data_IF_777503898808
#
_entry.id   IF_777503898808
#
_cell.length_a   1.000
_cell.length_b   1.000
_cell.length_c   1.000
_cell.angle_alpha   90.00
_cell.angle_beta   90.00
_cell.angle_gamma   90.00
#
_symmetry.space_group_name_H-M   'P 1'
#
loop_
_entity.id
_entity.type
_entity.pdbx_description
1 polymer ?
#
# COMPACT_ATOMS: atom_id res chain seq x y z
N UNK A 1 -15.72 26.37 -32.99
CA UNK A 1 -15.40 26.05 -31.80
C UNK A 1 -15.60 27.12 -30.41
N UNK A 2 -16.98 26.82 -29.43
CA UNK A 2 -17.01 28.04 -28.28
C UNK A 2 -16.06 27.86 -27.70
N UNK A 3 -15.52 29.36 -27.25
CA UNK A 3 -14.61 29.22 -26.56
C UNK A 3 -14.35 29.14 -24.89
N UNK A 4 -15.44 28.30 -24.44
CA UNK A 4 -15.28 27.62 -23.15
C UNK A 4 -14.77 26.32 -23.47
N UNK A 5 -14.94 25.56 -24.85
CA UNK A 5 -13.76 24.67 -24.40
C UNK A 5 -12.33 24.09 -25.30
N UNK A 6 -11.82 25.72 -25.36
CA UNK A 6 -10.62 25.78 -25.17
C UNK A 6 -9.69 26.06 -24.07
N UNK A 7 -10.40 26.76 -22.99
CA UNK A 7 -9.93 26.80 -22.03
C UNK A 7 -10.11 25.38 -20.82
N UNK A 8 -10.98 24.68 -21.21
CA UNK A 8 -10.56 23.11 -20.72
C UNK A 8 -9.36 22.34 -21.22
N UNK A 9 -9.56 22.33 -22.55
CA UNK A 9 -8.52 21.69 -23.05
C UNK A 9 -7.21 22.06 -22.94
N UNK A 10 -6.85 23.53 -22.26
CA UNK A 10 -6.00 24.12 -22.00
C UNK A 10 -5.26 23.82 -20.35
N UNK A 11 -6.31 23.84 -19.70
CA UNK A 11 -6.03 23.36 -18.36
C UNK A 11 -6.26 21.92 -18.23
N UNK A 12 -6.24 21.09 -18.94
CA UNK A 12 -6.29 19.72 -19.15
C UNK A 12 -4.60 19.64 -19.42
N UNK A 13 -4.20 20.01 -20.41
CA UNK A 13 -2.96 20.33 -20.75
C UNK A 13 -2.21 20.34 -20.05
N UNK A 14 -2.04 21.43 -18.86
CA UNK A 14 -1.43 21.81 -18.30
C UNK A 14 -1.41 21.50 -16.72
N UNK A 15 -2.13 20.56 -16.51
CA UNK A 15 -2.35 19.96 -15.64
C UNK A 15 -1.42 18.64 -15.56
N UNK A 16 -1.88 18.04 -17.44
CA UNK A 16 -1.18 16.94 -17.55
C UNK A 16 0.41 17.15 -17.50
N UNK A 17 1.01 18.60 -18.19
CA UNK A 17 2.44 18.50 -18.38
C UNK A 17 2.98 18.70 -16.76
N UNK A 18 2.10 19.15 -16.16
CA UNK A 18 2.71 19.11 -13.58
C UNK A 18 2.53 17.50 -13.61
N UNK A 19 1.48 16.95 -14.16
CA UNK A 19 1.77 15.04 -13.51
C UNK A 19 2.88 14.80 -13.89
N UNK A 20 3.56 14.83 -15.45
CA UNK A 20 4.50 14.59 -15.88
C UNK A 20 5.88 15.35 -15.20
N UNK A 21 6.03 16.41 -14.68
CA UNK A 21 6.74 16.76 -13.78
C UNK A 21 7.02 16.47 -12.56
N UNK A 22 5.80 16.40 -11.91
CA UNK A 22 5.92 15.63 -10.86
C UNK A 22 6.56 14.24 -10.47
N UNK A 23 6.47 13.60 -11.78
CA UNK A 23 7.15 12.08 -11.94
C UNK A 23 8.14 11.99 -12.00
N UNK A 24 8.97 13.08 -12.46
CA UNK A 24 10.32 13.04 -13.17
C UNK A 24 11.50 13.46 -11.85
N UNK A 25 10.74 14.53 -10.68
CA UNK A 25 11.75 15.18 -9.79
C UNK A 25 11.24 14.08 -8.56
N UNK A 26 10.64 12.68 -8.15
CA UNK A 26 10.93 12.19 -7.02
C UNK A 26 11.87 11.08 -7.31
N UNK A 27 12.37 11.16 -8.47
CA UNK A 27 13.21 10.25 -8.61
C UNK A 27 14.72 10.03 -8.04
N UNK A 28 15.04 11.68 -7.99
CA UNK A 28 16.71 12.34 -7.83
C UNK A 28 16.56 12.33 -5.98
N UNK A 29 15.39 12.80 -5.25
CA UNK A 29 15.69 12.82 -4.17
C UNK A 29 15.76 11.39 -2.82
N UNK A 30 15.11 10.05 -3.52
CA UNK A 30 15.59 9.11 -2.77
C UNK A 30 16.82 8.10 -3.17
N UNK A 31 17.64 8.82 -4.15
CA UNK A 31 18.81 8.48 -4.21
C UNK A 31 19.60 8.93 -3.55
N UNK A 32 19.96 10.13 -3.48
CA UNK A 32 20.41 11.03 -2.34
C UNK A 32 20.18 10.87 -0.83
N UNK A 33 18.87 10.05 -0.41
CA UNK A 33 19.03 9.74 1.24
C UNK A 33 19.52 8.28 1.03
N UNK A 34 19.85 7.66 0.30
CA UNK A 34 20.06 6.23 -0.10
C UNK A 34 21.79 6.38 0.21
N UNK A 35 22.49 7.71 -0.82
CA UNK A 35 23.87 7.47 -0.67
C UNK A 35 24.29 8.01 1.05
N UNK A 36 23.30 9.25 1.30
CA UNK A 36 23.49 9.22 2.59
C UNK A 36 23.44 7.76 3.98
N UNK A 37 22.40 7.09 3.91
CA UNK A 37 22.49 6.57 4.70
C UNK A 37 23.48 5.37 4.55
N UNK A 38 23.71 5.19 3.08
CA UNK A 38 24.98 3.86 3.12
C UNK A 38 26.09 4.58 3.96
N UNK A 39 26.49 6.08 3.54
CA UNK A 39 27.76 6.40 4.32
C UNK A 39 27.76 6.50 5.89
N UNK A 40 26.75 6.80 6.52
CA UNK A 40 26.34 6.13 7.71
C UNK A 40 26.62 5.13 8.42
N UNK A 41 26.45 4.00 7.46
CA UNK A 41 26.22 3.06 7.81
C UNK A 41 28.22 2.57 7.82
N UNK A 42 28.81 2.94 6.76
CA UNK A 42 30.29 3.02 7.07
C UNK A 42 30.99 3.60 8.00
N UNK A 43 30.37 5.36 8.25
CA UNK A 43 30.91 5.79 9.17
C UNK A 43 30.99 5.52 10.48
N UNK A 44 29.58 4.46 10.93
CA UNK A 44 29.49 4.30 12.40
C UNK A 44 29.96 2.61 12.78
N UNK A 45 29.68 2.13 11.28
CA UNK A 45 31.11 0.69 11.33
C UNK A 45 32.48 1.38 11.48
N UNK A 46 33.26 1.96 11.44
CA UNK A 46 34.58 3.10 11.64
C UNK A 46 34.38 2.85 13.11
N UNK A 47 33.60 3.80 13.56
CA UNK A 47 33.59 3.72 14.92
C UNK A 47 32.98 3.08 16.31
N UNK A 48 32.51 2.10 16.01
CA UNK A 48 32.50 0.74 16.26
C UNK A 48 33.63 -0.34 16.34
N UNK A 49 34.63 0.40 15.60
CA UNK A 49 35.82 -0.34 15.42
C UNK A 49 36.95 -0.11 16.18
N UNK A 50 36.54 1.18 16.56
CA UNK A 50 37.54 2.29 17.03
C UNK A 50 38.25 3.51 15.94
N UNK A 51 37.85 3.38 14.95
CA UNK A 51 38.43 4.35 14.18
C UNK A 51 37.48 5.10 14.48
N UNK A 52 37.99 6.76 14.13
CA UNK A 52 37.13 7.94 14.38
C UNK A 52 37.55 9.11 13.04
N UNK A 53 38.94 8.42 12.61
CA UNK A 53 39.75 9.38 11.74
C UNK A 53 39.33 9.03 10.29
N UNK A 54 39.60 7.48 10.08
CA UNK A 54 39.34 7.19 8.62
C UNK A 54 38.22 7.53 7.87
N UNK A 55 38.11 7.50 6.79
CA UNK A 55 37.34 8.10 6.05
C UNK A 55 36.51 6.93 5.14
N UNK A 56 35.57 7.27 5.18
CA UNK A 56 34.55 6.40 4.21
C UNK A 56 34.61 6.79 2.64
N UNK A 57 35.21 6.29 2.14
CA UNK A 57 35.56 6.73 0.48
C UNK A 57 34.46 7.02 -0.10
N UNK A 58 34.16 7.70 -1.18
CA UNK A 58 32.78 7.69 -2.51
C UNK A 58 32.34 6.23 -2.30
N UNK A 59 30.72 6.76 -2.28
CA UNK A 59 29.78 5.49 -2.42
C UNK A 59 29.79 4.94 -4.00
N UNK A 60 29.90 3.97 -4.37
CA UNK A 60 30.11 3.32 -5.82
C UNK A 60 28.71 3.14 -6.28
N UNK A 61 28.42 2.95 -6.94
CA UNK A 61 27.21 2.59 -7.84
C UNK A 61 27.60 1.40 -8.72
N UNK A 62 27.56 0.57 -8.39
CA UNK A 62 27.79 -1.10 -9.57
C UNK A 62 26.71 -1.17 -10.43
N UNK A 63 25.40 -1.61 -9.83
CA UNK A 63 24.33 -1.25 -11.11
C UNK A 63 23.03 -0.36 -10.69
N UNK A 64 21.96 -0.13 -11.16
CA UNK A 64 20.78 -0.02 -10.69
C UNK A 64 20.36 -0.30 -8.82
N UNK A 65 20.68 -1.56 -8.58
CA UNK A 65 20.28 -2.11 -7.26
C UNK A 65 21.55 -2.11 -6.25
N UNK A 66 22.82 -2.05 -7.04
CA UNK A 66 24.17 -2.43 -6.46
C UNK A 66 25.01 -1.55 -5.43
N UNK A 67 25.77 -1.46 -4.65
CA UNK A 67 26.05 -0.11 -4.07
C UNK A 67 27.64 -0.55 -3.43
N UNK A 68 28.40 -0.38 -3.46
CA UNK A 68 29.85 -0.29 -2.86
C UNK A 68 30.00 0.63 -1.71
N UNK A 69 30.33 0.39 -0.24
CA UNK A 69 31.16 1.28 0.57
C UNK A 69 32.30 0.48 0.56
N UNK A 70 33.46 2.01 0.40
CA UNK A 70 35.03 1.38 -0.03
C UNK A 70 35.37 1.91 1.40
N UNK A 71 36.46 1.49 2.30
CA UNK A 71 37.20 2.52 3.57
C UNK A 71 38.72 3.03 3.01
N UNK A 72 39.20 3.81 3.56
CA UNK A 72 40.37 4.37 3.51
C UNK A 72 41.63 3.44 4.06
N UNK A 73 41.39 2.94 5.25
CA UNK A 73 41.83 1.72 5.94
C UNK A 73 41.35 0.92 6.24
N UNK A 74 42.35 -0.58 6.85
CA UNK A 74 42.07 -1.70 7.16
C UNK A 74 41.51 -1.55 8.88
N UNK A 75 40.57 -2.37 8.96
CA UNK A 75 39.41 -2.64 10.48
C UNK A 75 39.28 -3.87 10.79
N UNK A 76 39.09 -3.99 11.75
CA UNK A 76 38.26 -5.41 12.54
C UNK A 76 36.49 -4.67 12.37
N UNK A 77 35.83 -6.05 12.29
CA UNK A 77 34.47 -6.21 12.58
C UNK A 77 34.01 -6.96 13.36
N UNK A 78 32.90 -6.87 13.68
CA UNK A 78 31.69 -7.70 15.00
C UNK A 78 30.51 -8.24 13.81
N UNK A 79 30.31 -9.38 13.34
CA UNK A 79 29.01 -10.03 12.51
C UNK A 79 27.86 -9.38 12.74
N UNK A 80 27.89 -9.41 14.34
CA UNK A 80 26.02 -8.91 14.92
C UNK A 80 26.40 -7.53 15.01
N UNK A 81 27.41 -6.91 15.60
CA UNK A 81 27.20 -5.53 15.45
C UNK A 81 27.04 -5.13 14.12
N UNK A 82 27.42 -5.83 12.77
CA UNK A 82 27.51 -4.97 11.76
C UNK A 82 26.46 -5.23 11.26
N UNK A 83 25.13 -6.26 11.75
CA UNK A 83 23.84 -7.06 11.27
C UNK A 83 23.07 -5.84 11.95
N UNK A 84 23.41 -5.51 13.10
CA UNK A 84 22.31 -4.79 14.05
C UNK A 84 22.62 -2.89 13.66
N UNK A 85 23.95 -2.91 12.95
CA UNK A 85 24.17 -1.28 12.53
C UNK A 85 23.03 -1.03 11.32
N UNK A 86 23.64 -1.89 10.39
CA UNK A 86 22.21 -2.10 9.46
C UNK A 86 21.00 -2.09 9.18
N UNK A 87 20.42 -3.14 9.95
CA UNK A 87 18.98 -3.44 10.48
C UNK A 87 18.62 -2.08 10.91
N UNK A 88 18.89 -1.80 12.18
CA UNK A 88 18.31 -0.13 12.68
C UNK A 88 18.61 0.92 11.38
N UNK A 89 19.74 1.13 10.71
CA UNK A 89 19.71 1.83 9.43
C UNK A 89 18.76 1.81 8.38
N UNK A 90 18.59 0.50 8.05
CA UNK A 90 17.00 0.62 7.01
C UNK A 90 16.17 -0.01 7.55
N UNK A 91 15.54 0.49 9.18
CA UNK A 91 14.24 1.05 9.98
C UNK A 91 14.58 2.45 10.01
N UNK A 92 14.86 3.48 9.93
CA UNK A 92 15.21 4.75 9.23
C UNK A 92 14.30 5.02 8.15
N UNK A 93 13.95 4.04 6.96
CA UNK A 93 12.96 3.93 6.03
C UNK A 93 14.04 4.89 4.73
N UNK A 94 14.92 4.89 4.88
CA UNK A 94 15.96 5.68 3.26
C UNK A 94 16.22 4.20 2.45
N UNK A 95 16.16 3.37 3.15
CA UNK A 95 16.83 1.98 2.55
C UNK A 95 15.52 0.95 2.51
N UNK A 96 15.50 -0.15 1.36
CA UNK A 96 14.61 -0.93 1.33
C UNK A 96 14.87 -2.29 2.34
N UNK A 97 13.45 -2.60 3.36
CA UNK A 97 13.83 -3.80 3.64
C UNK A 97 14.18 -5.34 3.03
N UNK A 98 13.93 -5.52 1.95
CA UNK A 98 14.93 -6.63 1.35
C UNK A 98 15.95 -5.99 0.62
N UNK A 99 17.28 -6.55 1.36
CA UNK A 99 18.61 -6.26 0.79
C UNK A 99 19.51 -7.62 1.00
N UNK A 100 20.51 -7.49 0.59
CA UNK A 100 21.77 -8.28 1.01
C UNK A 100 23.09 -7.57 0.65
N UNK A 101 23.70 -8.31 1.73
CA UNK A 101 25.09 -7.40 2.36
C UNK A 101 26.41 -8.45 2.10
N UNK A 102 27.09 -8.40 1.08
CA UNK A 102 28.44 -8.77 1.00
C UNK A 102 29.48 -8.57 1.52
N UNK A 103 30.51 -8.97 2.62
CA UNK A 103 31.64 -8.00 3.23
C UNK A 103 32.59 -8.66 2.06
N UNK A 104 33.64 -8.14 1.30
CA UNK A 104 34.37 -8.35 0.27
C UNK A 104 36.05 -7.99 0.96
N UNK A 105 36.78 -8.53 0.53
CA UNK A 105 38.25 -7.85 1.07
C UNK A 105 38.82 -7.23 -0.41
N UNK A 106 38.92 -5.75 -0.32
CA UNK A 106 38.90 -5.06 -1.22
C UNK A 106 40.12 -5.53 -2.17
N UNK A 107 41.40 -6.31 -1.49
CA UNK A 107 42.65 -6.47 -2.35
C UNK A 107 42.31 -8.38 -3.07
N UNK A 108 41.91 -9.32 -2.83
CA UNK A 108 41.67 -10.16 -2.77
C UNK A 108 40.25 -10.52 -4.05
N UNK A 109 39.14 -9.59 -3.13
CA UNK A 109 37.71 -9.90 -3.93
C UNK A 109 37.25 -10.89 -3.34
N UNK A 110 37.84 -11.98 -1.97
CA UNK A 110 37.05 -13.10 -1.56
C UNK A 110 35.96 -12.33 -0.71
N UNK A 111 34.57 -13.23 -1.15
CA UNK A 111 33.58 -12.89 0.32
C UNK A 111 33.90 -13.55 1.50
N UNK A 112 34.14 -12.37 2.84
CA UNK A 112 34.15 -13.20 4.13
C UNK A 112 32.57 -13.24 4.74
N UNK A 113 31.77 -12.26 4.67
CA UNK A 113 30.40 -12.97 5.16
C UNK A 113 29.70 -12.09 4.09
N UNK A 114 28.05 -12.30 4.59
CA UNK A 114 27.33 -12.36 3.53
C UNK A 114 25.83 -12.50 4.33
N UNK A 115 24.78 -11.66 4.60
CA UNK A 115 23.80 -11.96 5.32
C UNK A 115 22.44 -11.05 4.40
N UNK A 116 21.15 -10.84 4.75
CA UNK A 116 20.32 -10.06 4.15
C UNK A 116 19.21 -10.23 4.97
N UNK A 117 17.90 -9.71 4.58
CA UNK A 117 16.73 -9.54 4.79
C UNK A 117 15.72 -10.24 3.26
N UNK A 118 15.02 -10.80 3.11
CA UNK A 118 13.72 -11.29 2.92
C UNK A 118 12.47 -10.07 2.73
N UNK A 119 11.70 -9.92 1.97
CA UNK A 119 10.75 -9.03 1.42
C UNK A 119 9.75 -9.36 2.67
N UNK A 120 9.62 -10.75 3.23
CA UNK A 120 8.65 -11.33 4.29
C UNK A 120 9.04 -11.16 5.81
N UNK A 121 10.66 -10.12 5.48
CA UNK A 121 11.00 -9.83 6.99
C UNK A 121 12.14 -10.70 7.56
N UNK A 122 11.82 -11.89 6.40
CA UNK A 122 13.13 -13.33 7.40
C UNK A 122 14.54 -12.68 7.50
N UNK A 123 15.47 -12.02 8.35
CA UNK A 123 16.62 -11.92 8.52
C UNK A 123 17.67 -12.90 8.71
N UNK A 124 18.71 -13.36 7.57
CA UNK A 124 19.43 -14.74 7.31
C UNK A 124 20.99 -13.97 8.00
N UNK A 125 21.23 -14.44 9.19
CA UNK A 125 22.90 -14.23 9.72
C UNK A 125 23.51 -15.18 9.83
N UNK A 126 24.31 -15.65 9.20
CA UNK A 126 25.39 -16.90 9.17
C UNK A 126 26.55 -16.45 9.96
N UNK A 127 27.33 -17.52 10.84
CA UNK A 127 28.19 -16.76 11.16
C UNK A 127 28.10 -16.03 12.63
N UNK A 128 27.23 -15.78 13.99
CA UNK A 128 26.67 -14.70 14.73
C UNK A 128 27.56 -15.78 15.55
N UNK A 129 28.26 -14.42 16.21
CA UNK A 129 29.41 -14.36 17.36
C UNK A 129 31.20 -14.08 17.04
N UNK A 130 30.84 -14.14 15.51
CA UNK A 130 32.56 -14.35 15.24
C UNK A 130 32.99 -12.95 14.89
N UNK A 131 34.48 -12.77 15.42
CA UNK A 131 34.95 -11.58 15.31
C UNK A 131 35.81 -11.91 14.18
N UNK A 132 35.97 -10.50 13.24
CA UNK A 132 37.13 -10.90 12.11
C UNK A 132 38.16 -10.46 11.79
N UNK A 133 39.26 -10.77 11.04
CA UNK A 133 40.44 -10.48 11.41
C UNK A 133 41.01 -8.93 10.76
N UNK A 134 41.37 -8.22 11.25
CA UNK A 134 42.07 -6.79 10.81
C UNK A 134 42.55 -6.68 9.23
N UNK A 135 41.60 -6.70 8.28
CA UNK A 135 41.73 -6.11 6.88
C UNK A 135 41.10 -5.18 6.27
N UNK A 136 41.20 -4.70 4.84
CA UNK A 136 40.85 -3.76 4.17
C UNK A 136 39.41 -4.22 2.99
N UNK A 137 38.43 -3.85 4.19
CA UNK A 137 36.88 -4.83 3.45
C UNK A 137 36.40 -3.41 2.68
N UNK A 138 35.33 -4.03 1.71
CA UNK A 138 34.54 -3.41 1.49
C UNK A 138 33.20 -4.06 1.45
N UNK A 139 31.86 -2.88 1.80
CA UNK A 139 30.23 -3.77 1.92
C UNK A 139 29.76 -3.62 0.43
N UNK A 140 29.56 -4.33 -0.01
CA UNK A 140 28.44 -4.58 -1.37
C UNK A 140 26.92 -4.40 -0.63
N UNK A 141 26.29 -3.44 -1.23
CA UNK A 141 24.83 -3.74 -1.13
C UNK A 141 23.93 -4.26 -2.20
N UNK A 142 23.37 -5.07 -2.09
CA UNK A 142 21.97 -5.51 -3.25
C UNK A 142 20.74 -4.97 -2.55
N UNK A 143 20.06 -4.15 -3.14
CA UNK A 143 18.94 -3.90 -2.44
C UNK A 143 17.87 -4.10 -3.42
N UNK A 144 16.87 -3.91 -3.18
CA UNK A 144 15.75 -4.64 -4.26
C UNK A 144 15.10 -3.45 -4.80
N UNK A 145 14.74 -3.54 -6.26
CA UNK A 145 14.26 -2.52 -6.70
C UNK A 145 12.90 -2.66 -7.00
N UNK A 146 12.38 -1.41 -5.60
CA UNK A 146 11.09 -1.39 -5.27
C UNK A 146 10.21 -0.18 -6.01
N UNK A 147 11.23 0.15 -7.05
CA UNK A 147 10.61 0.53 -8.79
C UNK A 147 9.44 -0.14 -9.23
N UNK A 148 8.54 0.12 -8.89
CA UNK A 148 7.23 -0.54 -9.88
C UNK A 148 8.00 0.17 -10.87
N UNK A 149 8.56 -0.27 -12.02
CA UNK A 149 8.69 0.48 -13.23
C UNK A 149 7.47 -0.04 -14.40
N UNK A 150 6.35 -0.10 -13.45
CA UNK A 150 5.17 -0.01 -13.90
C UNK A 150 5.17 1.36 -14.73
N UNK A 151 5.42 1.29 -15.98
CA UNK A 151 5.19 3.05 -16.60
C UNK A 151 4.48 4.02 -16.01
N UNK A 152 4.55 4.74 -15.20
CA UNK A 152 3.77 5.93 -14.85
C UNK A 152 2.92 6.67 -15.68
N UNK A 153 3.09 6.64 -16.82
CA UNK A 153 2.80 6.48 -17.95
C UNK A 153 1.38 6.14 -18.29
N UNK A 154 0.71 4.65 -17.75
CA UNK A 154 -0.24 4.22 -17.71
C UNK A 154 -1.20 5.24 -17.02
N UNK A 155 -1.28 5.50 -16.04
CA UNK A 155 -1.88 6.07 -14.92
C UNK A 155 -1.93 7.89 -15.31
N UNK A 156 -0.73 8.24 -16.41
CA UNK A 156 -0.88 9.88 -17.06
C UNK A 156 -1.88 9.55 -18.21
N UNK A 157 -1.91 8.49 -19.06
CA UNK A 157 -2.72 7.97 -20.16
C UNK A 157 -4.53 7.84 -19.67
N UNK A 158 -4.41 6.81 -18.42
CA UNK A 158 -5.86 6.73 -17.77
C UNK A 158 -6.98 7.70 -17.25
N UNK A 159 -6.14 8.75 -16.66
CA UNK A 159 -7.24 9.31 -16.50
C UNK A 159 -7.60 10.07 -17.63
N UNK A 160 -7.10 10.85 -18.81
CA UNK A 160 -7.87 11.57 -20.13
C UNK A 160 -8.42 10.36 -20.44
N UNK A 161 -8.19 9.22 -20.51
CA UNK A 161 -9.05 8.34 -21.46
C UNK A 161 -10.57 7.43 -20.25
N UNK A 162 -9.95 7.68 -18.93
CA UNK A 162 -11.23 7.76 -18.00
C UNK A 162 -12.01 9.15 -18.29
N UNK A 163 -11.41 10.17 -17.99
CA UNK A 163 -12.48 11.19 -18.35
C UNK A 163 -12.92 11.87 -19.57
N UNK A 164 -11.89 10.86 -20.83
CA UNK A 164 -12.72 10.87 -21.93
C UNK A 164 -13.85 9.93 -21.99
N UNK A 165 -13.91 9.09 -21.36
CA UNK A 165 -15.08 8.09 -21.18
C UNK A 165 -16.42 8.45 -20.32
N UNK A 166 -15.92 9.27 -19.26
CA UNK A 166 -16.81 9.98 -18.15
C UNK A 166 -17.30 10.94 -19.54
N UNK A 167 -16.46 11.50 -20.23
CA UNK A 167 -17.06 12.66 -20.88
C UNK A 167 -17.48 12.54 -22.15
N UNK A 168 -17.45 10.57 -22.79
CA UNK A 168 -18.10 10.39 -23.55
C UNK A 168 -19.12 9.24 -23.48
N UNK A 169 -19.26 9.27 -21.93
CA UNK A 169 -20.78 8.34 -21.81
C UNK A 169 -21.76 9.53 -21.98
N UNK A 170 -22.20 9.79 -23.37
CA UNK A 170 -24.06 9.59 -23.88
C UNK A 170 -24.61 9.44 -22.67
N UNK A 171 -25.13 10.60 -22.47
CA UNK A 171 -26.44 10.81 -22.13
C UNK A 171 -27.31 9.80 -22.87
N UNK A 172 -27.13 8.65 -22.60
CA UNK A 172 -28.83 7.81 -22.52
C UNK A 172 -29.35 8.09 -21.40
N UNK A 173 -29.91 9.44 -21.54
CA UNK A 173 -30.86 9.64 -20.38
C UNK A 173 -31.74 8.73 -19.88
N UNK A 174 -32.06 7.85 -18.96
CA UNK A 174 -32.74 7.03 -17.94
C UNK A 174 -34.00 8.13 -17.39
N UNK A 175 -35.16 7.76 -17.97
CA UNK A 175 -36.27 8.54 -18.17
C UNK A 175 -36.06 9.42 -16.76
N UNK A 176 -36.43 10.18 -16.07
CA UNK A 176 -36.66 11.55 -15.43
C UNK A 176 -37.85 11.42 -14.41
N UNK A 177 -38.39 10.40 -12.85
CA UNK A 177 -39.24 10.32 -12.19
C UNK A 177 -38.23 11.44 -11.43
N UNK A 178 -39.63 12.14 -10.80
CA UNK A 178 -38.75 13.47 -9.89
C UNK A 178 -38.08 13.20 -8.88
N UNK A 179 -37.26 14.04 -8.45
CA UNK A 179 -36.74 14.34 -7.02
C UNK A 179 -37.89 15.04 -6.50
N UNK A 180 -37.99 14.13 -5.21
CA UNK A 180 -37.86 15.56 -3.83
C UNK A 180 -37.29 15.00 -2.83
N UNK A 181 -36.04 15.64 -2.26
CA UNK A 181 -35.97 16.39 -0.96
C UNK A 181 -34.48 15.76 -0.32
N UNK A 182 -34.46 17.07 0.20
CA UNK A 182 -32.96 17.06 1.37
C UNK A 182 -33.53 16.76 2.26
N UNK A 183 -33.76 15.57 2.82
CA UNK A 183 -33.58 15.31 4.46
C UNK A 183 -34.26 13.20 4.37
N UNK A 184 -33.11 12.65 4.49
CA UNK A 184 -32.53 11.74 5.35
C UNK A 184 -31.65 10.85 4.46
N UNK A 185 -30.44 10.68 5.49
CA UNK A 185 -29.80 9.72 5.01
C UNK A 185 -30.03 7.95 5.42
N UNK A 186 -31.12 7.21 4.63
CA UNK A 186 -31.76 6.91 4.06
C UNK A 186 -31.47 5.72 3.20
N UNK A 187 -30.83 4.33 3.03
CA UNK A 187 -30.49 3.69 1.93
C UNK A 187 -31.91 2.32 1.93
N UNK A 188 -32.30 2.53 1.20
CA UNK A 188 -33.70 0.79 0.30
C UNK A 188 -32.53 -0.24 0.46
N UNK A 189 -32.60 -1.81 1.18
CA UNK A 189 -31.78 -2.70 0.17
C UNK A 189 -33.17 -3.61 0.79
N UNK A 190 -33.75 -4.14 -0.57
CA UNK A 190 -34.63 -4.80 -0.60
C UNK A 190 -36.30 -3.81 -0.01
N UNK A 191 -36.74 -4.77 1.27
CA UNK A 191 -37.79 -4.07 2.10
C UNK A 191 -37.00 -3.40 3.15
N UNK A 192 -36.12 -3.57 3.32
CA UNK A 192 -35.53 -2.86 4.15
C UNK A 192 -35.19 -1.29 3.87
N UNK A 193 -35.55 -0.26 5.09
CA UNK A 193 -34.41 0.97 5.17
C UNK A 193 -33.65 1.29 6.20
N UNK A 194 -32.63 0.82 5.74
CA UNK A 194 -31.15 1.31 6.73
C UNK A 194 -30.96 3.18 6.54
N UNK A 195 -30.98 3.52 7.79
CA UNK A 195 -30.51 4.51 8.49
C UNK A 195 -29.18 4.79 8.68
N UNK A 196 -28.37 5.66 7.96
CA UNK A 196 -26.66 5.39 8.24
C UNK A 196 -27.13 6.72 9.32
N UNK A 197 -27.36 7.24 9.30
CA UNK A 197 -27.18 8.46 10.97
C UNK A 197 -27.36 7.25 12.21
N UNK A 198 -28.48 6.93 12.05
CA UNK A 198 -28.85 6.30 13.58
C UNK A 198 -28.30 4.66 13.14
N UNK A 199 -27.78 4.15 12.41
CA UNK A 199 -27.20 2.88 12.44
C UNK A 199 -28.33 1.58 12.78
N UNK A 200 -29.60 2.29 12.20
CA UNK A 200 -30.84 1.27 11.82
C UNK A 200 -31.42 0.77 11.10
N UNK A 201 -31.54 -0.52 11.11
CA UNK A 201 -32.73 -1.13 9.92
C UNK A 201 -33.90 -0.90 10.55
N UNK A 202 -35.06 -0.70 9.64
CA UNK A 202 -36.36 -0.58 9.34
C UNK A 202 -37.31 -1.80 8.31
N UNK A 203 -37.60 -2.51 9.07
CA UNK A 203 -38.61 -3.19 8.11
C UNK A 203 -40.04 -3.44 8.39
N UNK A 204 -41.02 -2.77 8.18
CA UNK A 204 -42.55 -2.80 8.74
C UNK A 204 -42.30 -2.07 9.79
N UNK A 205 -43.21 -2.54 11.13
CA UNK A 205 -42.78 -2.08 12.23
C UNK A 205 -41.42 -2.42 12.98
N UNK A 206 -40.57 -3.18 12.59
CA UNK A 206 -39.74 -3.73 13.21
C UNK A 206 -38.32 -3.17 13.21
N UNK A 207 -37.44 -2.88 14.43
CA UNK A 207 -36.74 -2.06 13.96
C UNK A 207 -35.01 -2.58 14.70
N UNK A 208 -34.00 -2.85 13.96
CA UNK A 208 -33.09 -3.85 14.35
C UNK A 208 -32.08 -2.51 14.62
N UNK A 209 -31.01 -2.59 15.37
CA UNK A 209 -29.84 -1.38 15.49
C UNK A 209 -28.90 -2.42 15.31
N UNK A 210 -27.80 -1.28 14.84
CA UNK A 210 -26.87 -2.47 14.21
C UNK A 210 -25.14 -1.83 15.28
N UNK A 211 -24.19 -3.06 15.37
CA UNK A 211 -23.21 -1.92 15.99
C UNK A 211 -22.40 -1.40 14.78
N UNK A 212 -21.53 -0.32 14.98
CA UNK A 212 -20.70 0.54 14.74
C UNK A 212 -20.06 -0.45 13.76
N UNK A 213 -19.67 -1.56 13.97
CA UNK A 213 -18.74 -1.84 12.67
C UNK A 213 -19.88 -3.39 11.93
N UNK A 214 -20.86 -3.78 12.13
CA UNK A 214 -22.43 -4.10 11.36
C UNK A 214 -22.55 -3.22 10.55
N UNK A 215 -22.96 -2.18 11.06
CA UNK A 215 -22.84 -0.64 10.53
C UNK A 215 -22.23 -0.65 9.27
N UNK A 216 -20.89 -0.41 9.45
CA UNK A 216 -19.33 0.04 8.35
C UNK A 216 -20.02 -0.89 7.29
N UNK A 217 -19.77 -2.53 7.55
CA UNK A 217 -20.01 -3.69 6.58
C UNK A 217 -20.98 -3.35 5.62
N UNK A 218 -22.52 -3.02 6.57
CA UNK A 218 -23.84 -3.09 6.09
C UNK A 218 -23.87 -1.97 4.70
N UNK A 219 -23.01 -0.63 5.40
CA UNK A 219 -23.07 0.31 4.20
C UNK A 219 -22.43 0.23 3.34
N UNK A 220 -21.19 -0.69 3.37
CA UNK A 220 -20.47 -0.74 1.85
C UNK A 220 -21.16 -2.17 1.19
N UNK A 221 -22.15 -3.02 1.93
CA UNK A 221 -23.03 -3.65 0.88
C UNK A 221 -23.93 -2.81 0.26
N UNK A 222 -24.59 -1.97 1.25
CA UNK A 222 -25.56 -1.27 0.55
C UNK A 222 -25.33 0.10 -0.63
N UNK A 223 -24.20 0.45 -0.39
CA UNK A 223 -23.74 1.37 -1.80
C UNK A 223 -22.99 0.34 -2.91
N UNK A 224 -22.90 -1.26 -2.62
CA UNK A 224 -22.41 -1.74 -3.70
C UNK A 224 -23.12 -2.62 -3.61
N UNK A 225 -24.46 -3.03 -3.61
CA UNK A 225 -25.51 -3.82 -4.23
C UNK A 225 -25.05 -4.74 -5.37
N UNK A 226 -25.53 -6.15 -5.39
CA UNK A 226 -25.72 -6.50 -6.40
C UNK A 226 -24.14 -6.37 -7.27
N UNK A 227 -22.87 -6.31 -6.73
CA UNK A 227 -21.57 -5.95 -6.48
C UNK A 227 -20.48 -7.17 -5.52
N UNK A 228 -19.25 -7.80 -6.27
CA UNK A 228 -18.33 -8.48 -5.24
C UNK A 228 -17.60 -7.13 -4.62
N UNK A 229 -17.92 -7.59 -3.33
CA UNK A 229 -16.70 -6.69 -2.62
C UNK A 229 -15.61 -7.67 -1.90
N UNK A 230 -14.60 -7.25 -1.99
CA UNK A 230 -12.94 -8.13 -1.92
C UNK A 230 -13.25 -8.50 -0.42
N UNK A 231 -12.73 -8.93 0.30
CA UNK A 231 -12.66 -9.75 1.69
C UNK A 231 -11.76 -8.27 2.22
N UNK A 232 -10.38 -8.18 1.68
CA UNK A 232 -9.09 -6.68 1.86
C UNK A 232 -9.81 -5.81 2.14
N UNK A 233 -10.82 -5.36 1.23
CA UNK A 233 -11.58 -4.23 1.50
C UNK A 233 -12.18 -4.07 2.84
N UNK A 234 -13.18 -5.12 2.81
CA UNK A 234 -13.76 -4.85 3.91
C UNK A 234 -12.83 -5.00 5.37
N UNK A 235 -11.95 -5.76 5.39
CA UNK A 235 -11.08 -5.65 6.61
C UNK A 235 -10.22 -4.51 6.72
N UNK A 236 -10.04 -3.93 5.54
CA UNK A 236 -9.27 -2.34 5.77
C UNK A 236 -10.44 -1.31 5.80
N UNK A 237 -11.76 -1.67 5.63
CA UNK A 237 -12.29 -0.42 5.54
C UNK A 237 -12.72 -0.39 7.08
N UNK A 238 -13.03 -1.45 7.94
CA UNK A 238 -13.62 -1.58 9.21
C UNK A 238 -12.70 -1.89 10.02
N UNK A 239 -11.59 -2.45 10.42
CA UNK A 239 -10.52 -2.35 11.19
C UNK A 239 -9.41 -1.46 11.01
N UNK A 240 -8.73 -1.00 9.89
CA UNK A 240 -7.54 -0.46 9.95
C UNK A 240 -7.68 1.48 10.50
N UNK A 241 -8.89 1.81 10.30
CA UNK A 241 -8.98 2.79 10.49
C UNK A 241 -9.26 3.40 11.99
N UNK A 242 -9.56 2.05 11.93
CA UNK A 242 -9.96 2.13 14.35
C UNK A 242 -8.98 1.88 14.95
N UNK A 243 -7.53 1.51 14.53
CA UNK A 243 -6.53 1.51 15.50
C UNK A 243 -6.24 0.23 15.93
N UNK A 244 -7.41 -0.38 16.04
CA UNK A 244 -7.84 -1.68 16.97
C UNK A 244 -7.43 -3.17 16.18
N UNK A 245 -6.21 -3.86 16.55
CA UNK A 245 -6.16 -5.11 16.30
C UNK A 245 -7.00 -5.72 17.21
N UNK A 246 -8.35 -5.96 16.81
CA UNK A 246 -8.71 -7.10 17.98
C UNK A 246 -9.92 -8.19 16.76
N UNK A 247 -9.04 -9.44 16.14
CA UNK A 247 -9.38 -10.55 15.97
C UNK A 247 -10.54 -11.42 16.00
N UNK A 248 -11.63 -10.10 15.53
CA UNK A 248 -13.16 -11.08 15.76
C UNK A 248 -13.08 -11.49 14.03
N UNK A 249 -13.18 -12.47 13.32
CA UNK A 249 -13.09 -12.89 11.84
C UNK A 249 -14.36 -11.97 11.20
N UNK A 250 -13.80 -11.59 10.11
CA UNK A 250 -15.28 -10.98 9.05
C UNK A 250 -16.07 -11.74 8.76
N UNK A 251 -15.70 -13.11 8.97
CA UNK A 251 -17.09 -14.21 8.88
C UNK A 251 -17.92 -14.00 10.34
N UNK A 252 -17.94 -13.79 11.07
CA UNK A 252 -18.74 -13.74 12.57
C UNK A 252 -19.50 -12.33 12.05
N UNK A 253 -19.53 -11.23 11.39
CA UNK A 253 -19.97 -10.28 11.29
C UNK A 253 -20.63 -10.27 9.93
N UNK A 254 -20.47 -11.32 8.90
CA UNK A 254 -21.33 -11.76 7.55
C UNK A 254 -22.28 -12.50 8.58
N UNK A 255 -21.99 -13.43 9.38
CA UNK A 255 -23.00 -14.37 9.92
C UNK A 255 -24.26 -13.64 10.62
N UNK A 256 -23.31 -12.58 11.43
CA UNK A 256 -24.53 -11.94 12.03
C UNK A 256 -25.08 -10.85 11.24
N UNK A 257 -24.89 -10.28 10.05
CA UNK A 257 -25.23 -9.70 9.15
C UNK A 257 -26.90 -10.58 8.29
N UNK A 258 -26.18 -11.82 7.95
CA UNK A 258 -26.86 -12.51 7.07
C UNK A 258 -27.92 -13.05 7.64
N UNK A 259 -28.35 -12.95 9.66
CA UNK A 259 -29.15 -13.61 10.46
C UNK A 259 -29.80 -12.18 10.80
N UNK A 260 -30.21 -11.14 10.53
CA UNK A 260 -30.50 -9.88 10.63
C UNK A 260 -31.43 -9.34 9.27
N UNK A 261 -30.68 -9.52 8.07
CA UNK A 261 -31.68 -9.47 7.13
C UNK A 261 -32.57 -10.73 6.59
N UNK A 262 -32.56 -12.24 7.49
CA UNK A 262 -33.25 -13.25 6.61
C UNK A 262 -34.45 -12.65 6.51
N UNK A 263 -35.29 -12.13 7.26
CA UNK A 263 -36.67 -11.64 7.55
C UNK A 263 -36.88 -11.17 5.97
N UNK A 264 -36.40 -10.78 4.88
CA UNK A 264 -36.23 -10.39 3.78
C UNK A 264 -35.70 -11.42 2.51
N UNK A 265 -36.57 -12.02 2.41
CA UNK A 265 -36.37 -13.48 0.95
C UNK A 265 -35.08 -13.05 -0.27
N UNK A 266 -35.56 -12.04 -0.49
CA UNK A 266 -35.00 -11.08 -1.88
C UNK A 266 -33.66 -10.67 -1.32
N UNK A 267 -32.97 -10.53 -0.58
CA UNK A 267 -31.31 -10.07 0.46
C UNK A 267 -31.20 -11.38 0.60
N UNK A 268 -29.89 -11.70 0.29
CA UNK A 268 -28.77 -12.55 0.16
C UNK A 268 -27.35 -12.16 0.39
N UNK A 269 -26.63 -12.09 1.78
CA UNK A 269 -25.32 -12.07 1.11
C UNK A 269 -24.36 -13.83 0.86
N UNK A 270 -24.07 -13.57 -0.36
CA UNK A 270 -23.57 -15.07 -0.94
C UNK A 270 -21.99 -14.66 -0.98
N UNK A 271 -21.18 -15.75 -0.42
CA UNK A 271 -19.61 -15.94 -0.28
C UNK A 271 -19.01 -16.33 -1.94
N UNK A 272 -18.01 -15.13 -2.03
CA UNK A 272 -17.41 -16.00 -3.48
C UNK A 272 -16.05 -16.48 -3.50
N UNK A 273 -15.96 -17.88 -3.98
CA UNK A 273 -14.64 -18.56 -3.42
C UNK A 273 -13.06 -17.41 -4.29
N UNK A 274 -12.66 -16.89 -3.03
CA UNK A 274 -11.25 -16.30 -3.93
C UNK A 274 -11.52 -14.72 -4.12
N UNK A 275 -12.75 -14.11 -3.81
CA UNK A 275 -13.04 -12.55 -4.30
C UNK A 275 -13.40 -12.11 -3.24
N UNK A 276 -14.15 -12.59 -2.70
CA UNK A 276 -15.02 -11.84 -1.28
C UNK A 276 -16.77 -12.38 -1.08
N UNK A 277 -17.28 -11.59 -0.86
CA UNK A 277 -19.08 -11.61 -0.71
C UNK A 277 -19.55 -10.61 -1.69
N UNK A 278 -20.71 -10.73 -1.48
CA UNK A 278 -21.93 -10.09 -2.36
C UNK A 278 -23.51 -9.91 -1.65
N UNK A 279 -23.86 -8.90 -1.79
CA UNK A 279 -25.34 -8.74 -1.15
C UNK A 279 -25.57 -8.60 -2.42
N UNK A 280 -26.97 -9.81 -3.07
CA UNK A 280 -27.90 -10.15 -3.60
C UNK A 280 -29.18 -9.19 -3.35
N UNK A 281 -29.61 -8.68 -3.81
CA UNK A 281 -30.52 -7.99 -4.08
C UNK A 281 -31.56 -8.25 -5.34
N UNK A 282 -32.48 -9.04 -5.24
CA UNK A 282 -33.28 -9.44 -6.28
C UNK A 282 -34.44 -8.60 -6.53
N UNK A 283 -34.38 -7.79 -7.07
CA UNK A 283 -35.71 -6.46 -7.21
C UNK A 283 -36.75 -7.09 -8.42
N UNK A 284 -37.15 -8.40 -9.12
CA UNK A 284 -37.82 -9.32 -9.99
C UNK A 284 -39.09 -9.89 -9.71
N UNK A 285 -38.69 -9.76 -8.03
CA UNK A 285 -40.10 -10.12 -7.55
C UNK A 285 -41.32 -8.60 -7.75
N UNK A 286 -41.40 -8.45 -8.87
CA UNK A 286 -42.38 -7.46 -9.14
C UNK A 286 -43.18 -7.75 -10.55
N UNK A 287 -43.82 -9.04 -10.72
CA UNK A 287 -44.82 -9.11 -11.52
C UNK A 287 -45.19 -10.95 -11.47
N UNK A 288 -45.80 -11.03 -10.33
CA UNK A 288 -47.09 -11.52 -10.19
C UNK A 288 -48.43 -11.28 -9.51
#
# INVERSE_FOLDING_TARGET
MPKSKRYLIATALSCFLLTIACAYVEHDEGEAWRLIALRNIGHHLLLQSGDSTSRVLPISKLSKTEYEIRFEKAFQYDADSLVKLISREVASGHLPTSYVVNVVDSKTKHQYYTFGQSEMGELWTPCVGRKNPVKLYSLQFVLADNSSDFPKLLYAGAIPIVLLLVGFRRNEKPAKNPVPDENNGSITIGNYRYKVNTQTLTLGPDTIVLTSKEAKVLEIFARHQNEIVARELLQKEVWENDGVIVGRSLDVFISKLRRKLDADARIRISSIHGKGYKLIVDESIIQA
#
